data_IF_071345552063
#
_entry.id   IF_071345552063
#
_cell.length_a   1.000
_cell.length_b   1.000
_cell.length_c   1.000
_cell.angle_alpha   90.00
_cell.angle_beta   90.00
_cell.angle_gamma   90.00
#
_symmetry.space_group_name_H-M   'P 1'
#
loop_
_entity.id
_entity.type
_entity.pdbx_description
1 polymer ?
#
# COMPACT_ATOMS: atom_id res chain seq x y z
N UNK A 1 13.04 6.86 -6.92
CA UNK A 1 12.83 5.61 -7.62
C UNK A 1 12.15 4.59 -6.84
N UNK A 2 11.47 3.75 -7.46
CA UNK A 2 10.44 2.43 -6.84
C UNK A 2 11.68 1.38 -6.78
N UNK A 3 11.83 0.51 -5.54
CA UNK A 3 13.02 -0.65 -5.28
C UNK A 3 12.06 -1.43 -4.40
N UNK A 4 12.79 -2.85 -4.00
CA UNK A 4 12.60 -3.37 -2.78
C UNK A 4 12.94 -2.89 -2.02
N UNK A 5 12.18 -2.89 -0.66
CA UNK A 5 12.70 -2.19 1.01
C UNK A 5 13.40 -3.83 1.27
N UNK A 6 14.69 -2.89 1.80
CA UNK A 6 15.48 -3.78 2.81
C UNK A 6 15.39 -3.32 3.76
N UNK A 7 16.05 -4.51 4.88
CA UNK A 7 15.93 -4.10 6.33
C UNK A 7 16.36 -2.46 7.01
N UNK A 8 17.63 -2.48 6.18
CA UNK A 8 17.74 -0.83 6.37
C UNK A 8 16.88 0.34 6.24
N UNK A 9 16.01 -0.11 5.84
CA UNK A 9 14.91 0.86 5.61
C UNK A 9 14.44 1.46 6.38
N UNK A 10 13.66 0.00 7.06
CA UNK A 10 12.49 0.03 8.41
C UNK A 10 12.99 1.55 9.01
N UNK A 11 13.85 1.79 9.85
CA UNK A 11 13.98 2.76 10.80
C UNK A 11 13.87 3.77 10.09
N UNK A 12 14.18 4.00 8.89
CA UNK A 12 13.24 5.54 7.98
C UNK A 12 11.93 5.33 8.06
N UNK A 13 11.07 4.16 7.72
CA UNK A 13 10.22 4.24 7.51
C UNK A 13 9.34 4.60 8.37
N UNK A 14 9.63 3.69 9.96
CA UNK A 14 8.77 4.26 11.23
C UNK A 14 9.07 5.66 11.73
N UNK A 15 10.35 6.35 11.45
CA UNK A 15 10.52 7.87 11.46
C UNK A 15 9.47 8.68 10.40
N UNK A 16 9.27 8.53 9.48
CA UNK A 16 8.32 8.66 8.45
C UNK A 16 6.85 7.94 8.69
N UNK A 17 6.21 7.35 9.39
CA UNK A 17 5.18 6.86 10.11
C UNK A 17 4.87 7.37 10.98
N UNK A 18 5.44 7.53 12.20
CA UNK A 18 5.06 8.38 13.03
C UNK A 18 5.78 10.06 13.16
N UNK A 19 6.03 10.44 11.75
CA UNK A 19 5.69 11.60 11.20
C UNK A 19 4.35 12.17 10.62
N UNK A 20 3.70 10.75 9.91
CA UNK A 20 2.41 11.13 9.25
C UNK A 20 1.24 11.16 10.56
N UNK A 21 0.27 12.31 10.72
CA UNK A 21 -0.15 11.97 11.88
C UNK A 21 -1.25 10.83 11.58
N UNK A 22 -1.02 9.61 11.93
CA UNK A 22 -1.39 8.57 11.20
C UNK A 22 -2.66 8.47 12.69
N UNK A 23 -4.08 8.70 12.17
CA UNK A 23 -5.05 8.58 12.99
C UNK A 23 -4.67 7.09 14.26
N UNK A 24 -5.42 7.02 15.51
CA UNK A 24 -4.76 6.61 16.29
C UNK A 24 -5.31 4.35 15.53
N UNK A 25 -6.10 4.41 14.55
CA UNK A 25 -6.84 3.03 14.10
C UNK A 25 -5.71 2.59 13.55
N UNK A 26 -4.84 3.01 12.44
CA UNK A 26 -4.14 2.08 11.88
C UNK A 26 -3.19 0.95 11.88
N UNK A 27 -2.33 1.47 12.95
CA UNK A 27 -1.37 0.54 13.85
C UNK A 27 -1.77 -0.47 14.97
N UNK A 28 -3.57 -0.01 14.81
CA UNK A 28 -4.04 -0.44 15.86
C UNK A 28 -3.26 -1.50 17.07
N UNK A 29 -2.66 -0.92 17.77
CA UNK A 29 -2.09 -0.50 18.56
C UNK A 29 -0.65 -1.52 18.63
N UNK A 30 -0.26 -2.08 17.71
CA UNK A 30 1.15 -2.38 16.72
C UNK A 30 2.25 -1.14 17.17
N UNK A 31 3.71 -1.13 17.29
CA UNK A 31 4.84 -0.49 17.22
C UNK A 31 4.26 -0.33 15.43
N UNK A 32 4.63 0.86 14.75
CA UNK A 32 5.07 1.00 13.41
C UNK A 32 6.30 0.13 13.08
N UNK A 33 7.86 -0.87 13.58
CA UNK A 33 7.98 -1.66 13.11
C UNK A 33 7.18 -3.19 12.70
N UNK A 34 6.43 -3.15 13.81
CA UNK A 34 5.62 -4.93 14.12
C UNK A 34 4.75 -4.83 13.05
N UNK A 35 4.29 -3.82 12.06
CA UNK A 35 3.08 -3.03 12.03
C UNK A 35 3.23 -3.37 9.70
N UNK A 36 4.91 -2.49 10.34
CA UNK A 36 5.94 -3.10 8.63
C UNK A 36 6.17 -4.28 8.71
N UNK A 37 6.24 -5.50 9.54
CA UNK A 37 6.74 -6.44 9.32
C UNK A 37 6.09 -7.99 9.05
N UNK A 38 5.26 -7.55 9.54
CA UNK A 38 4.22 -8.72 10.60
C UNK A 38 3.31 -9.78 9.51
N UNK A 39 3.55 -8.86 8.11
CA UNK A 39 2.96 -9.44 7.09
C UNK A 39 3.93 -9.95 5.93
N UNK A 40 3.33 -11.47 5.82
CA UNK A 40 4.19 -11.56 4.37
C UNK A 40 3.77 -11.41 3.85
N UNK A 41 4.33 -10.48 2.86
CA UNK A 41 4.04 -9.90 1.55
C UNK A 41 4.85 -9.99 0.10
N UNK A 42 4.59 -10.09 -0.70
CA UNK A 42 4.33 -10.45 -1.88
C UNK A 42 5.23 -9.08 -2.41
N UNK A 43 5.32 -8.42 -2.26
CA UNK A 43 6.08 -7.00 -2.60
C UNK A 43 6.25 -5.83 -1.16
N UNK A 44 6.79 -5.86 -0.65
CA UNK A 44 7.51 -4.50 -0.18
C UNK A 44 8.30 -3.91 -1.10
N UNK A 45 7.64 -2.52 -1.42
CA UNK A 45 8.09 -1.96 -1.81
C UNK A 45 8.38 -0.31 -1.25
N UNK A 46 9.63 0.31 -1.82
CA UNK A 46 9.69 2.00 -1.05
C UNK A 46 10.19 2.96 -2.41
N UNK A 47 10.05 3.74 -1.87
CA UNK A 47 10.04 5.03 -2.76
C UNK A 47 11.56 6.03 -2.25
N UNK A 48 12.51 5.29 -3.09
CA UNK A 48 13.74 6.35 -2.47
C UNK A 48 13.88 7.45 -3.01
N UNK A 49 14.46 8.26 -2.42
CA UNK A 49 14.66 9.92 -3.28
C UNK A 49 15.94 10.10 -3.42
N UNK A 50 16.73 8.73 -3.99
CA UNK A 50 17.90 8.77 -4.98
C UNK A 50 17.95 8.93 -6.13
N UNK A 51 18.84 10.45 -6.65
CA UNK A 51 18.94 10.30 -8.39
C UNK A 51 19.23 8.65 -9.19
N UNK A 52 18.58 8.46 -9.66
CA UNK A 52 18.23 7.62 -10.33
C UNK A 52 19.64 6.99 -11.43
N UNK A 53 20.71 7.87 -11.04
CA UNK A 53 22.23 7.78 -11.16
C UNK A 53 22.95 7.55 -10.38
N UNK A 54 22.45 7.56 -8.98
CA UNK A 54 23.39 7.13 -7.96
C UNK A 54 22.88 5.89 -6.92
N UNK A 55 23.92 5.16 -6.49
CA UNK A 55 23.55 3.59 -5.48
C UNK A 55 22.63 4.18 -4.11
N UNK A 56 21.19 3.56 -4.29
CA UNK A 56 20.08 3.79 -2.88
C UNK A 56 20.82 4.39 -1.76
N UNK A 57 19.83 5.96 -1.72
CA UNK A 57 20.30 6.74 -0.57
C UNK A 57 19.90 6.87 0.86
N UNK A 58 19.07 5.99 0.79
CA UNK A 58 18.07 5.34 2.17
C UNK A 58 17.33 6.70 2.52
N UNK A 59 17.12 7.23 1.44
CA UNK A 59 16.34 8.50 1.65
C UNK A 59 14.72 8.16 1.19
N UNK A 60 14.54 7.06 1.95
CA UNK A 60 13.02 6.82 1.43
C UNK A 60 11.75 8.12 2.21
N UNK A 61 11.28 7.86 0.63
CA UNK A 61 10.09 8.41 1.64
C UNK A 61 8.63 8.40 1.32
N UNK A 62 8.16 6.87 0.91
CA UNK A 62 6.87 6.54 0.69
C UNK A 62 7.63 4.78 0.71
N UNK A 63 6.31 4.21 1.04
CA UNK A 63 6.07 2.76 1.40
C UNK A 63 5.03 1.94 0.72
N UNK A 64 5.00 0.98 0.34
CA UNK A 64 3.68 0.15 0.06
C UNK A 64 3.86 -1.21 0.17
N UNK A 65 3.23 -2.04 0.33
CA UNK A 65 3.13 -3.21 0.28
C UNK A 65 1.98 -4.01 -0.30
N UNK A 66 2.20 -5.11 -1.19
CA UNK A 66 1.44 -5.97 -1.72
C UNK A 66 1.23 -7.76 -0.93
N UNK A 67 -0.28 -7.77 -0.85
CA UNK A 67 -0.04 -9.22 -0.25
C UNK A 67 -1.42 -10.02 -0.19
N UNK A 68 -1.64 -11.50 0.02
CA UNK A 68 -2.94 -12.20 -0.16
C UNK A 68 -3.30 -11.49 1.27
N UNK A 69 -5.09 -11.31 0.68
CA UNK A 69 -6.02 -11.03 2.03
C UNK A 69 -6.03 -11.67 3.19
N UNK A 70 -5.82 -10.86 4.22
CA UNK A 70 -6.11 -12.12 5.61
C UNK A 70 -7.58 -12.73 5.78
N UNK A 71 -6.83 -14.06 6.49
CA UNK A 71 -7.75 -15.27 6.28
C UNK A 71 -9.02 -15.04 7.52
N UNK A 72 -9.93 -14.89 6.91
CA UNK A 72 -11.10 -14.62 7.31
C UNK A 72 -11.81 -13.33 7.92
N UNK A 73 -11.25 -12.42 6.85
CA UNK A 73 -11.20 -11.13 6.96
C UNK A 73 -12.76 -10.85 6.41
N UNK A 74 -13.54 -10.41 7.15
CA UNK A 74 -15.18 -10.39 7.04
C UNK A 74 -15.64 -9.52 5.28
N UNK A 75 -14.40 -8.55 4.92
CA UNK A 75 -14.57 -7.43 3.83
C UNK A 75 -14.09 -8.12 2.31
N UNK A 76 -13.60 -9.76 2.70
CA UNK A 76 -12.67 -9.98 1.62
C UNK A 76 -13.91 -11.14 0.56
N UNK A 77 -14.95 -11.47 0.92
CA UNK A 77 -16.12 -12.14 0.64
C UNK A 77 -16.87 -11.45 -0.36
N UNK A 78 -17.13 -10.15 0.62
CA UNK A 78 -17.81 -8.89 0.07
C UNK A 78 -17.22 -8.54 -1.47
N UNK A 79 -15.92 -7.99 -1.15
CA UNK A 79 -15.37 -7.90 -2.63
C UNK A 79 -14.76 -8.41 -3.27
N UNK A 80 -14.98 -9.84 -3.29
CA UNK A 80 -14.91 -11.12 -4.40
C UNK A 80 -15.52 -10.90 -4.72
N UNK A 81 -16.82 -10.95 -4.23
CA UNK A 81 -18.13 -11.09 -4.74
C UNK A 81 -18.46 -9.78 -5.82
N UNK A 82 -18.54 -8.15 -5.52
CA UNK A 82 -18.42 -7.59 -6.00
C UNK A 82 -17.15 -7.52 -7.39
N UNK A 83 -16.09 -7.88 -7.16
CA UNK A 83 -15.10 -7.93 -8.50
C UNK A 83 -15.83 -8.92 -9.50
N UNK A 84 -16.87 -9.94 -8.84
CA UNK A 84 -16.72 -11.19 -10.17
C UNK A 84 -16.10 -12.47 -10.11
N UNK A 85 -15.17 -12.09 -8.87
CA UNK A 85 -13.78 -12.96 -8.76
C UNK A 85 -13.67 -14.09 -7.42
N UNK A 86 -12.89 -14.96 -7.66
CA UNK A 86 -12.87 -16.20 -5.90
C UNK A 86 -12.14 -14.98 -5.44
N UNK A 87 -11.71 -15.59 -4.43
CA UNK A 87 -11.10 -14.95 -2.90
C UNK A 87 -9.60 -14.78 -3.41
N UNK A 88 -8.94 -15.86 -3.62
CA UNK A 88 -8.01 -16.63 -4.34
C UNK A 88 -6.90 -15.96 -5.20
N UNK A 89 -7.99 -14.64 -6.04
CA UNK A 89 -7.60 -13.54 -7.21
C UNK A 89 -7.70 -12.17 -6.40
N UNK A 90 -7.77 -12.05 -5.36
CA UNK A 90 -7.71 -10.57 -4.65
C UNK A 90 -6.07 -10.23 -4.40
N UNK A 91 -5.55 -9.52 -4.40
CA UNK A 91 -4.46 -8.98 -3.99
C UNK A 91 -4.49 -7.80 -2.90
N UNK A 92 -4.12 -7.58 -1.71
CA UNK A 92 -4.58 -6.55 -1.36
C UNK A 92 -3.21 -5.54 -1.51
N UNK A 93 -3.69 -3.89 -1.81
CA UNK A 93 -2.50 -3.10 -1.82
C UNK A 93 -2.30 -2.35 -0.27
N UNK A 94 -1.51 -2.64 0.79
CA UNK A 94 -2.04 -2.10 1.94
C UNK A 94 -0.27 -1.79 2.35
N UNK A 95 -0.22 -1.32 3.68
CA UNK A 95 0.66 -0.48 4.50
C UNK A 95 1.49 0.75 3.73
N UNK A 96 0.12 1.05 3.09
CA UNK A 96 0.88 2.24 2.10
C UNK A 96 0.74 3.79 2.73
N UNK A 97 1.82 4.13 2.46
CA UNK A 97 2.24 6.37 3.28
C UNK A 97 2.90 6.38 2.33
N UNK A 98 3.10 7.92 2.43
CA UNK A 98 3.61 8.91 1.28
C UNK A 98 4.78 9.95 3.01
N UNK A 99 5.86 10.28 3.09
CA UNK A 99 6.19 11.30 3.80
C UNK A 99 5.28 12.69 3.62
N UNK A 100 4.77 13.68 4.10
CA UNK A 100 4.18 14.46 3.80
C UNK A 100 5.28 15.66 3.22
N UNK A 101 5.13 16.13 1.87
CA UNK A 101 6.19 16.90 1.15
C UNK A 101 5.01 17.47 0.00
N UNK A 102 5.75 18.44 -0.96
CA UNK A 102 5.38 18.89 -1.96
C UNK A 102 4.85 17.80 -2.65
N UNK A 103 5.52 16.94 -3.32
CA UNK A 103 5.36 16.04 -4.27
C UNK A 103 4.97 14.67 -3.64
N UNK A 104 4.32 14.72 -2.73
CA UNK A 104 3.71 13.67 -1.93
C UNK A 104 2.86 12.71 -2.90
N UNK A 105 1.71 13.34 -3.64
CA UNK A 105 0.70 12.99 -3.93
C UNK A 105 1.64 11.97 -5.22
N UNK A 106 2.13 12.92 -5.79
CA UNK A 106 3.09 12.14 -7.26
C UNK A 106 3.53 10.95 -6.97
N UNK A 107 4.29 10.83 -5.91
CA UNK A 107 5.32 9.81 -5.05
C UNK A 107 3.88 8.34 -5.14
N UNK A 108 2.91 8.89 -4.41
CA UNK A 108 1.91 8.28 -4.16
C UNK A 108 1.02 7.50 -5.17
N UNK A 109 0.78 8.34 -6.09
CA UNK A 109 -0.14 7.73 -7.74
C UNK A 109 0.81 6.81 -8.18
N UNK A 110 2.35 7.23 -8.44
CA UNK A 110 3.25 6.44 -9.07
C UNK A 110 3.46 4.88 -8.15
N UNK A 111 3.61 5.11 -6.88
CA UNK A 111 3.23 3.92 -6.20
C UNK A 111 2.35 2.98 -6.44
N UNK A 112 1.26 3.47 -6.21
CA UNK A 112 -0.45 2.65 -6.50
C UNK A 112 -0.18 2.53 -7.99
N UNK A 113 0.36 3.31 -9.34
CA UNK A 113 0.53 2.73 -10.42
C UNK A 113 0.77 1.12 -10.80
N UNK A 114 2.17 1.43 -9.93
CA UNK A 114 3.08 0.11 -10.29
C UNK A 114 2.43 -1.04 -9.35
N UNK A 115 1.80 -0.81 -8.40
CA UNK A 115 1.20 -2.14 -7.84
C UNK A 115 -0.01 -2.58 -8.65
N UNK A 116 -1.06 -1.47 -8.91
CA UNK A 116 -1.93 -2.08 -10.13
C UNK A 116 -1.68 -2.72 -10.69
N UNK A 117 -0.70 -2.47 -11.41
CA UNK A 117 0.43 -3.20 -13.04
C UNK A 117 0.65 -4.46 -12.24
N UNK A 118 1.73 -4.11 -11.58
CA UNK A 118 2.31 -5.76 -10.91
C UNK A 118 1.13 -6.70 -10.84
N UNK A 119 -0.12 -6.19 -10.10
CA UNK A 119 -1.06 -7.30 -9.83
C UNK A 119 -2.15 -7.68 -11.11
N UNK A 120 -2.34 -6.91 -11.98
CA UNK A 120 -3.21 -7.23 -13.45
C UNK A 120 -2.29 -8.21 -13.87
N UNK A 121 -0.79 -7.76 -14.06
CA UNK A 121 0.04 -8.90 -14.77
C UNK A 121 0.07 -10.43 -13.97
N UNK A 122 -0.82 -10.67 -13.21
CA UNK A 122 -0.93 -11.83 -12.36
C UNK A 122 -2.39 -12.44 -12.83
N UNK A 123 -2.99 -11.38 -13.41
CA UNK A 123 -4.56 -11.65 -13.48
C UNK A 123 -5.18 -11.31 -12.09
N UNK A 124 -4.71 -10.84 -11.07
CA UNK A 124 -5.06 -10.55 -10.06
C UNK A 124 -5.99 -9.26 -9.66
N UNK A 125 -6.92 -9.03 -9.01
CA UNK A 125 -7.51 -7.74 -8.74
C UNK A 125 -7.30 -7.03 -7.52
N UNK A 126 -7.04 -5.53 -7.79
CA UNK A 126 -6.33 -4.98 -6.51
C UNK A 126 -7.59 -4.73 -5.75
N UNK A 127 -7.09 -4.68 -3.97
CA UNK A 127 -7.94 -4.06 -2.98
C UNK A 127 -7.02 -2.93 -2.89
N UNK A 128 -7.23 -2.13 -2.18
CA UNK A 128 -7.47 -1.41 -1.18
C UNK A 128 -6.93 -1.82 0.51
N UNK A 129 -6.10 -2.14 1.22
CA UNK A 129 -6.33 -2.40 2.64
C UNK A 129 -7.61 -1.12 3.41
N UNK A 130 -8.43 -1.29 3.78
CA UNK A 130 -9.25 -0.80 4.05
C UNK A 130 -9.13 -0.32 6.21
N UNK A 131 -7.95 -1.06 6.45
CA UNK A 131 -7.49 -0.18 7.59
C UNK A 131 -6.45 0.62 7.67
N UNK A 132 -5.80 0.56 6.29
CA UNK A 132 -4.52 1.83 6.01
C UNK A 132 -5.28 2.76 5.08
N UNK A 133 -6.16 2.64 4.66
CA UNK A 133 -7.14 3.68 4.17
C UNK A 133 -6.75 4.79 4.72
N UNK A 134 -6.52 5.46 6.01
CA UNK A 134 -6.71 6.87 6.49
C UNK A 134 -4.92 7.20 6.11
N UNK A 135 -4.06 7.01 5.81
CA UNK A 135 -2.57 7.25 5.22
C UNK A 135 -2.76 7.56 3.73
N UNK A 136 -3.79 6.88 2.86
CA UNK A 136 -4.25 7.33 1.12
C UNK A 136 -4.88 8.05 1.20
N UNK A 137 -4.74 9.18 0.67
CA UNK A 137 -5.42 10.63 0.19
C UNK A 137 -6.48 10.06 -1.12
N UNK A 138 -7.81 10.22 -0.45
CA UNK A 138 -8.95 9.62 -1.62
C UNK A 138 -8.63 9.91 -2.61
N UNK A 139 -7.74 10.78 -2.99
CA UNK A 139 -8.15 11.67 -4.46
C UNK A 139 -7.26 10.49 -4.79
N UNK A 140 -6.29 9.78 -4.92
CA UNK A 140 -5.11 8.78 -5.00
C UNK A 140 -5.88 7.77 -5.80
N UNK A 141 -6.51 7.29 -5.25
CA UNK A 141 -7.30 5.67 -5.52
C UNK A 141 -8.43 5.82 -6.10
N UNK A 142 -9.26 7.34 -6.36
CA UNK A 142 -10.78 7.54 -7.19
C UNK A 142 -10.31 7.57 -8.49
N UNK A 143 -8.76 8.59 -8.48
CA UNK A 143 -8.19 8.69 -10.20
C UNK A 143 -7.52 7.16 -10.89
N UNK A 144 -7.83 6.30 -10.19
CA UNK A 144 -7.55 4.88 -10.88
C UNK A 144 -8.14 4.09 -10.67
N UNK A 145 -9.51 4.37 -10.33
CA UNK A 145 -10.85 4.07 -11.03
C UNK A 145 -11.31 2.65 -10.08
N UNK A 146 -10.57 2.51 -8.56
CA UNK A 146 -10.97 2.16 -7.35
C UNK A 146 -12.27 2.42 -6.96
N UNK A 147 -13.65 1.39 -6.91
CA UNK A 147 -14.91 1.54 -6.36
C UNK A 147 -15.27 1.85 -5.08
N UNK A 148 -15.75 3.04 -4.06
CA UNK A 148 -15.92 3.04 -3.28
C UNK A 148 -17.11 2.02 -2.55
N UNK A 149 -18.16 1.91 -3.64
CA UNK A 149 -19.13 1.00 -3.59
C UNK A 149 -19.16 -0.56 -2.85
N UNK A 150 -18.01 -0.71 -2.21
CA UNK A 150 -17.74 -2.49 -1.45
C UNK A 150 -17.09 -1.97 -0.01
N UNK A 151 -17.07 -3.06 0.29
CA UNK A 151 -16.65 -3.29 1.57
C UNK A 151 -15.30 -2.56 1.65
N UNK A 152 -14.40 -2.83 0.82
CA UNK A 152 -13.18 -2.50 1.10
C UNK A 152 -12.65 -1.48 -0.85
N UNK A 153 -12.00 -1.08 -1.04
CA UNK A 153 -12.11 -0.07 -2.13
C UNK A 153 -11.42 -1.11 -3.54
N UNK A 154 -11.87 -1.72 -4.11
CA UNK A 154 -11.39 -2.24 -5.43
C UNK A 154 -11.67 -1.96 -6.56
N UNK A 155 -10.52 -2.47 -7.60
CA UNK A 155 -10.70 -2.16 -9.10
C UNK A 155 -10.98 -3.11 -9.79
N UNK A 156 -12.46 -2.49 -10.21
CA UNK A 156 -13.15 -3.08 -10.52
C UNK A 156 -13.04 -3.58 -12.12
N UNK A 157 -12.97 -5.24 -13.44
CA UNK A 157 -12.47 -5.15 -14.49
C UNK A 157 -12.91 -4.33 -15.48
#
# INVERSE_FOLDING_TARGET
MIRERIERDLDRLVAVLDSLDAGPGVLAGRSAYDWLTEVDADVSWVFDQAPVSVAPTRNVVGHVQVFVPPVGAPWVDAVASAAGVEADRLLVIGRFFVKDMRFDQGIGRYLLTECVKRIAARGSVAVLDPDGLALVPRVLWCRLGFSEDTAAPVLLP
#
